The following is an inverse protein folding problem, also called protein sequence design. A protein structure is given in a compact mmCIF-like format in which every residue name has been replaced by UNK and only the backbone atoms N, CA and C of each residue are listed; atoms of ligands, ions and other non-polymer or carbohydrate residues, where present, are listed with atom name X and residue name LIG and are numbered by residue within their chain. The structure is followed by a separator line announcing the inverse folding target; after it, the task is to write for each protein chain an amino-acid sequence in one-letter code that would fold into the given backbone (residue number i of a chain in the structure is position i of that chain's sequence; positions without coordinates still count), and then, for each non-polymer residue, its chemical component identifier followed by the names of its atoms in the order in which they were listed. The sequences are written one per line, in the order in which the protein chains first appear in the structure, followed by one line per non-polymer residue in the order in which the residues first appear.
data_IF_375145467495
#
_entry.id   IF_375145467495
#
_cell.length_a   1.000
_cell.length_b   1.000
_cell.length_c   1.000
_cell.angle_alpha   90.00
_cell.angle_beta   90.00
_cell.angle_gamma   90.00
#
_symmetry.space_group_name_H-M   'P 1'
#
loop_
_entity.id
_entity.type
_entity.pdbx_description
1 polymer ?
#
# COMPACT_ATOMS: atom_id res chain seq x y z
N UNK A 1 18.68 4.61 -8.15
CA UNK A 1 19.29 3.06 -7.92
C UNK A 1 18.38 2.80 -6.71
N UNK A 2 17.36 1.76 -7.01
CA UNK A 2 16.96 0.99 -5.89
C UNK A 2 18.15 0.65 -4.64
N UNK A 3 18.08 0.78 -3.15
CA UNK A 3 18.97 0.42 -2.37
C UNK A 3 19.10 -0.58 -2.31
N UNK A 4 20.41 -1.46 -2.39
CA UNK A 4 20.77 -3.25 -2.15
C UNK A 4 19.53 -3.52 -0.76
N UNK A 5 19.70 -3.25 0.33
CA UNK A 5 18.83 -3.22 1.22
C UNK A 5 17.20 -3.22 1.07
N UNK A 6 16.77 -2.27 0.45
CA UNK A 6 15.43 -2.56 -0.36
C UNK A 6 15.07 -3.93 -0.59
N UNK A 7 16.10 -4.09 -2.03
CA UNK A 7 15.68 -5.54 -2.74
C UNK A 7 15.77 -6.85 -1.58
N UNK A 8 17.03 -6.74 -0.90
CA UNK A 8 17.30 -7.88 0.33
C UNK A 8 15.80 -8.03 1.44
N UNK A 9 14.94 -6.47 2.02
CA UNK A 9 14.16 -6.88 2.22
C UNK A 9 12.50 -7.38 1.45
N UNK A 10 12.81 -6.72 0.46
CA UNK A 10 11.39 -7.24 -0.49
C UNK A 10 11.69 -8.96 -0.76
N UNK A 11 12.55 -9.41 -0.79
CA UNK A 11 13.36 -10.93 -1.55
C UNK A 11 12.75 -11.61 -0.03
N UNK A 12 13.22 -11.14 1.37
CA UNK A 12 12.54 -11.56 2.47
C UNK A 12 11.15 -11.77 2.73
N UNK A 13 10.26 -10.71 1.89
CA UNK A 13 8.95 -10.92 2.18
C UNK A 13 8.29 -11.78 1.62
N UNK A 14 8.43 -11.75 0.01
CA UNK A 14 8.07 -12.54 -0.88
C UNK A 14 8.35 -13.86 -0.72
N UNK A 15 9.57 -14.06 -0.44
CA UNK A 15 9.53 -15.79 0.48
C UNK A 15 8.96 -16.57 1.37
N UNK A 16 9.26 -15.05 2.53
CA UNK A 16 7.64 -15.65 3.25
C UNK A 16 6.18 -15.82 3.38
N UNK A 17 6.09 -14.83 2.29
CA UNK A 17 4.88 -14.90 1.93
C UNK A 17 3.85 -16.22 0.89
N UNK A 18 5.16 -16.30 0.14
CA UNK A 18 4.87 -17.68 -0.41
C UNK A 18 5.21 -18.89 0.37
N UNK A 19 6.05 -19.30 0.88
CA UNK A 19 5.88 -20.40 2.01
C UNK A 19 4.67 -20.41 2.57
N UNK A 20 3.93 -19.36 3.03
CA UNK A 20 3.05 -19.18 3.81
C UNK A 20 1.87 -19.40 2.89
N UNK A 21 1.39 -18.60 2.16
CA UNK A 21 0.17 -18.84 1.15
C UNK A 21 0.36 -20.17 0.55
N UNK A 22 1.42 -21.28 0.12
CA UNK A 22 1.50 -22.45 -0.10
C UNK A 22 1.13 -23.95 0.93
N UNK A 23 1.11 -23.48 2.20
CA UNK A 23 0.84 -23.95 3.32
C UNK A 23 -1.19 -23.63 3.47
N UNK A 24 -1.28 -22.95 3.00
CA UNK A 24 -2.79 -21.97 3.57
C UNK A 24 -2.83 -21.56 4.82
N UNK A 25 -1.63 -20.73 5.08
CA UNK A 25 -1.40 -20.25 6.66
C UNK A 25 -1.48 -18.46 6.74
N UNK A 26 -1.67 -18.19 5.59
CA UNK A 26 -1.82 -16.46 5.43
C UNK A 26 -3.06 -16.13 4.81
N UNK A 27 -3.60 -15.19 5.66
CA UNK A 27 -4.46 -14.62 4.98
C UNK A 27 -4.49 -13.96 4.33
N UNK A 28 -4.33 -13.68 2.36
CA UNK A 28 -4.20 -12.36 1.69
C UNK A 28 -4.66 -11.13 1.87
N UNK A 29 -6.04 -11.18 2.08
CA UNK A 29 -6.80 -10.14 2.41
C UNK A 29 -6.59 -8.96 3.65
N UNK A 30 -5.78 -10.08 4.51
CA UNK A 30 -5.63 -9.59 6.00
C UNK A 30 -3.89 -8.77 5.38
N UNK A 31 -3.33 -9.66 4.89
CA UNK A 31 -2.36 -8.42 4.33
C UNK A 31 -2.49 -7.34 3.83
N UNK A 32 -3.60 -7.64 2.81
CA UNK A 32 -4.14 -5.97 1.69
C UNK A 32 -4.33 -5.08 3.02
N UNK A 33 -5.24 -5.27 3.90
CA UNK A 33 -5.60 -4.18 4.95
C UNK A 33 -4.76 -3.89 5.52
N UNK A 34 -3.33 -4.36 6.14
CA UNK A 34 -2.35 -4.39 6.89
C UNK A 34 -2.00 -3.09 6.13
N UNK A 35 -1.51 -3.09 4.71
CA UNK A 35 -0.68 -1.96 3.73
C UNK A 35 -1.63 -0.92 3.71
N UNK A 36 -3.29 -0.90 3.74
CA UNK A 36 -3.94 0.39 3.70
C UNK A 36 -3.45 0.82 5.30
N UNK A 37 -2.75 0.00 6.41
CA UNK A 37 -3.16 0.84 7.93
C UNK A 37 -1.66 1.38 7.86
N UNK A 38 -0.84 0.67 7.32
CA UNK A 38 0.54 1.20 7.51
C UNK A 38 1.27 2.01 6.85
N UNK A 39 0.54 1.98 5.58
CA UNK A 39 1.00 3.41 4.85
C UNK A 39 -0.50 4.46 4.30
N UNK A 40 -1.12 4.12 4.60
CA UNK A 40 -2.61 4.71 4.93
C UNK A 40 -3.61 5.01 3.28
N UNK A 41 -2.76 3.85 2.83
CA UNK A 41 -2.84 3.58 1.32
C UNK A 41 -4.13 3.28 1.26
N UNK A 42 -5.40 4.33 0.76
CA UNK A 42 -6.65 4.91 0.52
C UNK A 42 -6.47 5.12 -1.18
N UNK A 43 -7.72 4.99 -1.76
CA UNK A 43 -8.19 5.58 -2.85
C UNK A 43 -8.02 7.29 -2.74
N UNK A 44 -7.87 7.89 -4.04
CA UNK A 44 -8.60 9.08 -3.96
C UNK A 44 -9.76 9.93 -3.51
N UNK A 45 -10.90 9.30 -3.43
CA UNK A 45 -12.14 9.24 -2.83
C UNK A 45 -11.83 9.26 -1.00
N UNK A 46 -11.67 7.59 -1.19
CA UNK A 46 -12.04 7.44 0.39
C UNK A 46 -11.01 8.28 1.44
N UNK A 47 -9.84 8.53 0.75
CA UNK A 47 -8.88 9.45 1.51
C UNK A 47 -9.20 11.12 1.85
N UNK A 48 -9.96 11.83 0.28
CA UNK A 48 -10.53 12.81 0.17
C UNK A 48 -11.88 12.99 1.67
N UNK A 49 -12.80 11.70 2.06
CA UNK A 49 -14.17 11.81 2.62
C UNK A 49 -13.34 11.71 3.76
N UNK A 50 -11.99 11.11 4.00
CA UNK A 50 -11.65 10.69 5.74
C UNK A 50 -10.72 11.97 6.64
N UNK A 51 -10.35 12.85 5.09
CA UNK A 51 -9.61 14.13 5.87
C UNK A 51 -10.79 15.30 5.23
N UNK A 52 -11.65 15.00 5.08
CA UNK A 52 -12.91 16.35 4.76
C UNK A 52 -12.57 17.02 4.04
N UNK A 53 -11.50 16.65 2.90
CA UNK A 53 -11.37 17.65 1.57
C UNK A 53 -12.06 17.34 0.14
N UNK A 54 -11.85 18.21 -0.62
CA UNK A 54 -11.93 17.39 -1.93
C UNK A 54 -11.09 16.76 -2.55
N UNK A 55 -11.99 15.92 -3.53
CA UNK A 55 -10.37 15.03 -4.50
C UNK A 55 -9.84 16.15 -4.85
N UNK A 56 -9.74 17.10 -5.42
CA UNK A 56 -8.99 17.83 -6.34
C UNK A 56 -7.82 18.44 -5.21
N UNK A 57 -8.16 18.56 -3.54
CA UNK A 57 -7.31 18.96 -2.59
C UNK A 57 -6.53 18.03 -2.72
N UNK A 58 -6.95 16.32 -2.14
CA UNK A 58 -6.62 15.37 -1.99
C UNK A 58 -5.14 15.13 -3.12
N UNK A 59 -5.76 14.70 -4.47
CA UNK A 59 -4.87 14.79 -5.77
C UNK A 59 -3.48 15.48 -5.69
N UNK A 60 -3.59 16.87 -5.10
CA UNK A 60 -2.52 17.84 -4.63
C UNK A 60 -1.56 18.04 -4.10
N UNK A 61 -1.91 17.33 -2.77
CA UNK A 61 -1.13 17.66 -1.51
C UNK A 61 -0.77 16.51 -1.04
N UNK A 62 -0.69 15.27 -1.79
CA UNK A 62 -0.35 14.00 -1.31
C UNK A 62 0.17 13.09 -2.55
N UNK A 63 1.27 12.48 -2.49
CA UNK A 63 1.85 11.26 -3.17
C UNK A 63 1.06 10.17 -3.96
N UNK A 64 0.30 10.66 -5.45
CA UNK A 64 -0.31 9.73 -5.64
C UNK A 64 0.23 8.94 -6.81
N UNK A 65 0.21 7.39 -6.29
CA UNK A 65 0.85 6.07 -6.56
C UNK A 65 -0.60 5.27 -7.77
N UNK A 66 0.17 4.45 -8.68
CA UNK A 66 -1.08 3.96 -9.50
C UNK A 66 -0.43 2.12 -8.84
N UNK A 67 -1.15 1.46 -8.49
CA UNK A 67 -1.36 0.37 -8.42
C UNK A 67 -2.72 -0.74 -8.80
N UNK A 68 -2.31 -1.82 -9.81
CA UNK A 68 -3.17 -2.02 -10.26
C UNK A 68 -4.25 -1.49 -11.18
N UNK A 69 -3.82 -0.56 -11.86
CA UNK A 69 -4.71 0.56 -12.50
C UNK A 69 -5.19 1.33 -12.12
N UNK A 70 -5.32 1.33 -10.26
CA UNK A 70 -6.38 2.73 -9.43
C UNK A 70 -5.35 3.07 -8.98
N UNK A 71 -5.67 4.52 -9.12
CA UNK A 71 -4.80 5.72 -8.24
C UNK A 71 -5.34 5.63 -6.64
N UNK A 72 -3.83 5.56 -5.99
CA UNK A 72 -4.05 5.65 -4.44
C UNK A 72 -3.42 6.82 -3.88
N UNK A 73 -3.25 7.49 -2.84
CA UNK A 73 -2.69 7.98 -2.02
C UNK A 73 -2.05 7.34 -1.09
N UNK A 74 -0.70 7.63 -1.42
CA UNK A 74 0.36 6.97 -0.38
C UNK A 74 0.42 8.24 0.61
N UNK A 75 0.36 8.28 1.90
CA UNK A 75 0.26 8.92 3.00
C UNK A 75 1.27 8.28 4.59
N UNK A 76 2.31 8.38 4.31
CA UNK A 76 2.91 8.18 5.04
C UNK A 76 3.76 9.27 6.04
N UNK A 77 3.34 9.23 7.16
CA UNK A 77 3.38 9.96 8.57
C UNK A 77 5.01 9.91 8.57
#
# INVERSE_FOLDING_TARGET
MESIKNIEHLDKIEEYVYKCISKDELDLVQLFERLETYCNLKTIPNYAKDNNISYNGAKKCRDVVNLFGVKFILDKD
#
